data_IF_462220660656
#
_entry.id   IF_462220660656
#
_cell.length_a   1.000
_cell.length_b   1.000
_cell.length_c   1.000
_cell.angle_alpha   90.00
_cell.angle_beta   90.00
_cell.angle_gamma   90.00
#
_symmetry.space_group_name_H-M   'P 1'
#
loop_
_entity.id
_entity.type
_entity.pdbx_description
1 polymer ?
#
# COMPACT_ATOMS: atom_id res chain seq x y z
N UNK A 1 2.78 6.00 -43.14
CA UNK A 1 3.17 4.33 -42.84
C UNK A 1 2.94 4.19 -41.46
N UNK A 2 2.27 2.59 -41.33
CA UNK A 2 1.48 2.17 -39.90
C UNK A 2 2.47 2.03 -39.14
N UNK A 3 2.42 1.83 -37.80
CA UNK A 3 2.44 0.50 -36.81
C UNK A 3 3.68 0.49 -35.89
N UNK A 4 3.54 1.05 -34.72
CA UNK A 4 3.59 0.33 -33.48
C UNK A 4 3.10 0.80 -32.51
N UNK A 5 1.79 -0.10 -32.23
CA UNK A 5 1.63 0.43 -30.85
C UNK A 5 2.39 -0.57 -29.67
N UNK A 6 2.84 0.39 -28.96
CA UNK A 6 3.54 -1.13 -27.48
C UNK A 6 2.89 -0.71 -26.67
N UNK A 7 1.80 -0.68 -26.29
CA UNK A 7 0.89 -1.02 -25.04
C UNK A 7 1.49 -1.02 -23.73
N UNK A 8 1.46 -0.34 -23.36
CA UNK A 8 1.83 -0.66 -21.77
C UNK A 8 1.37 0.98 -20.65
N UNK A 9 0.28 1.65 -21.11
CA UNK A 9 -0.68 2.23 -20.35
C UNK A 9 -1.44 1.48 -19.24
N UNK A 10 -0.73 1.12 -18.28
CA UNK A 10 -0.88 0.33 -17.30
C UNK A 10 -0.19 0.61 -16.10
N UNK A 11 -0.13 2.01 -16.11
CA UNK A 11 0.71 2.12 -14.95
C UNK A 11 0.54 3.65 -14.33
N UNK A 12 -1.59 3.23 -13.91
CA UNK A 12 -1.72 4.24 -12.72
C UNK A 12 -2.62 3.70 -12.08
N UNK A 13 -2.52 4.05 -10.54
CA UNK A 13 -3.50 3.81 -9.25
C UNK A 13 -3.75 2.55 -8.41
N UNK A 14 -2.34 2.49 -8.08
CA UNK A 14 -1.84 1.99 -6.55
C UNK A 14 -2.03 2.98 -5.39
N UNK A 15 -2.99 2.93 -5.08
CA UNK A 15 -2.51 3.71 -3.03
C UNK A 15 -2.02 1.77 -2.48
N UNK A 16 -0.94 2.51 -1.82
CA UNK A 16 -0.17 1.48 -1.16
C UNK A 16 -0.66 1.72 0.34
N UNK A 17 -1.46 0.47 1.15
CA UNK A 17 -1.64 1.02 2.64
C UNK A 17 -0.60 -0.63 3.00
N UNK A 18 0.93 0.27 3.78
CA UNK A 18 1.98 -0.65 4.38
C UNK A 18 1.66 -1.00 5.87
N UNK A 19 1.32 -2.27 6.31
CA UNK A 19 1.74 -2.47 7.78
C UNK A 19 3.31 -2.77 7.86
N UNK A 20 4.29 -1.46 9.08
CA UNK A 20 5.04 -1.99 9.45
C UNK A 20 4.91 -2.58 10.54
N UNK A 21 5.98 -3.84 10.83
CA UNK A 21 6.99 -4.62 11.84
C UNK A 21 7.73 -4.67 12.01
N UNK A 22 8.15 -4.29 13.26
CA UNK A 22 9.95 -4.92 13.83
C UNK A 22 9.96 -6.03 14.16
N UNK A 23 11.11 -6.99 14.11
CA UNK A 23 11.53 -8.29 14.99
C UNK A 23 12.23 -7.44 15.96
N UNK A 24 11.96 -8.25 17.67
CA UNK A 24 13.31 -7.91 18.51
C UNK A 24 14.49 -7.73 18.00
N UNK A 25 14.98 -8.32 16.74
CA UNK A 25 16.40 -7.98 16.22
C UNK A 25 16.63 -6.51 15.24
N UNK A 26 15.38 -5.80 15.51
CA UNK A 26 15.22 -4.75 14.86
C UNK A 26 15.25 -4.87 12.66
N UNK A 27 14.88 -6.33 12.87
CA UNK A 27 14.93 -6.43 11.09
C UNK A 27 13.43 -5.84 11.08
N UNK A 28 13.28 -5.77 9.67
CA UNK A 28 11.75 -4.63 8.99
C UNK A 28 10.99 -5.74 8.34
N UNK A 29 9.99 -5.95 8.77
CA UNK A 29 8.69 -6.30 7.60
C UNK A 29 8.03 -6.00 6.92
N UNK A 30 7.64 -5.46 5.67
CA UNK A 30 6.26 -4.33 5.67
C UNK A 30 5.27 -5.29 4.65
N UNK A 31 4.05 -5.33 4.72
CA UNK A 31 2.84 -6.06 4.44
C UNK A 31 2.25 -4.98 3.52
N UNK A 32 2.05 -5.23 2.11
CA UNK A 32 1.26 -4.17 0.92
C UNK A 32 0.02 -4.64 0.53
N UNK A 33 -0.91 -3.75 0.84
CA UNK A 33 -1.93 -4.17 -0.05
C UNK A 33 -2.48 -3.12 -1.32
N UNK A 34 -2.77 -3.36 -2.04
CA UNK A 34 -2.86 -2.48 -3.25
C UNK A 34 -4.71 -2.63 -3.29
N UNK A 35 -4.95 -1.51 -3.82
CA UNK A 35 -6.19 -1.16 -3.66
C UNK A 35 -6.47 -0.08 -5.51
N UNK A 36 -7.75 -0.34 -6.25
CA UNK A 36 -8.26 0.04 -7.65
C UNK A 36 -9.54 0.50 -6.78
N UNK A 37 -9.80 1.78 -7.69
CA UNK A 37 -11.58 2.47 -7.31
C UNK A 37 -12.13 1.64 -7.29
N UNK A 38 -13.35 1.54 -6.39
CA UNK A 38 -14.66 0.50 -6.60
C UNK A 38 -15.19 0.51 -5.25
N UNK A 39 -16.26 -0.13 -4.83
CA UNK A 39 -16.75 -0.39 -3.09
C UNK A 39 -15.89 0.81 -2.45
N UNK A 40 -16.70 1.12 -1.13
CA UNK A 40 -15.63 1.58 -0.14
C UNK A 40 -15.16 0.38 0.56
N UNK A 41 -13.66 0.73 1.13
CA UNK A 41 -13.19 -0.75 1.94
C UNK A 41 -13.70 -0.59 3.12
N UNK A 42 -14.40 -1.56 3.76
CA UNK A 42 -14.78 -1.37 5.04
C UNK A 42 -14.20 -1.20 6.20
N UNK A 43 -12.32 -1.24 5.97
CA UNK A 43 -11.85 -1.11 7.52
C UNK A 43 -11.27 0.45 7.30
N UNK A 44 -11.33 1.05 5.70
CA UNK A 44 -10.79 2.52 5.88
C UNK A 44 -12.19 3.43 6.28
N UNK A 45 -13.17 2.56 5.90
CA UNK A 45 -14.47 3.45 6.94
C UNK A 45 -14.99 3.68 7.89
N UNK A 46 -14.02 2.54 8.87
CA UNK A 46 -14.18 2.88 10.34
C UNK A 46 -13.05 4.35 10.29
N UNK A 47 -12.05 4.52 9.60
CA UNK A 47 -11.41 5.38 10.05
C UNK A 47 -11.43 7.15 9.20
N UNK A 48 -12.40 7.28 8.11
CA UNK A 48 -13.17 7.85 7.36
C UNK A 48 -13.22 8.86 8.50
N UNK A 49 -14.02 9.08 9.36
CA UNK A 49 -14.01 10.40 10.23
C UNK A 49 -12.73 11.42 10.86
N UNK A 50 -11.96 10.27 11.41
CA UNK A 50 -10.53 10.46 11.68
C UNK A 50 -9.97 10.73 10.70
N UNK A 51 -9.77 10.65 9.31
CA UNK A 51 -9.69 11.44 7.99
C UNK A 51 -9.56 12.38 8.11
N UNK A 52 -11.11 12.60 8.28
CA UNK A 52 -11.57 13.96 7.26
C UNK A 52 -11.29 15.15 8.20
N UNK A 53 -11.18 15.20 9.81
CA UNK A 53 -10.89 15.94 11.01
C UNK A 53 -9.38 15.59 11.12
N UNK A 54 -9.04 15.25 10.82
CA UNK A 54 -7.25 15.31 11.67
C UNK A 54 -6.68 16.70 10.97
N UNK A 55 -6.05 17.42 11.58
CA UNK A 55 -4.93 18.51 11.48
C UNK A 55 -4.01 17.72 12.18
N UNK A 56 -3.22 18.87 12.11
CA UNK A 56 -1.82 19.17 12.52
C UNK A 56 -1.46 18.08 14.39
N UNK A 57 -2.95 18.03 14.67
CA UNK A 57 -2.86 17.14 15.87
C UNK A 57 -2.88 15.64 15.90
N UNK A 58 -2.21 15.02 16.71
CA UNK A 58 -2.67 13.56 16.65
C UNK A 58 -4.12 13.38 17.60
N UNK A 59 -5.37 12.15 16.85
CA UNK A 59 -6.20 11.93 17.39
C UNK A 59 -6.46 10.74 17.33
N UNK A 60 -7.33 10.71 18.72
CA UNK A 60 -7.32 9.05 19.14
C UNK A 60 -8.63 8.76 18.11
N UNK A 61 -8.29 7.52 17.27
CA UNK A 61 -9.62 6.71 16.45
C UNK A 61 -9.83 5.45 17.49
N UNK A 62 -9.64 5.56 18.89
CA UNK A 62 -10.32 4.33 20.08
C UNK A 62 -9.72 2.89 19.44
N UNK A 63 -10.33 1.82 19.27
CA UNK A 63 -9.91 0.46 18.98
C UNK A 63 -10.02 0.34 18.24
N UNK A 64 -8.87 0.11 17.16
CA UNK A 64 -9.12 -0.58 15.70
C UNK A 64 -8.28 -1.99 15.84
N UNK A 65 -9.22 -2.81 15.45
CA UNK A 65 -8.68 -4.30 15.30
C UNK A 65 -8.14 -4.14 13.57
N UNK A 66 -6.41 -4.63 13.72
CA UNK A 66 -6.03 -4.31 12.38
C UNK A 66 -6.29 -5.86 11.69
N UNK A 67 -6.87 -7.03 12.72
CA UNK A 67 -7.62 -8.21 11.84
C UNK A 67 -8.66 -7.73 10.59
N UNK A 68 -9.70 -6.74 10.89
CA UNK A 68 -10.28 -6.40 10.14
C UNK A 68 -10.14 -5.94 8.77
N UNK A 69 -8.43 -6.06 8.30
CA UNK A 69 -7.73 -5.88 7.12
C UNK A 69 -8.23 -7.30 6.07
N UNK A 70 -9.34 -7.22 5.57
CA UNK A 70 -9.45 -8.75 4.90
C UNK A 70 -8.25 -8.65 3.55
N UNK A 71 -7.51 -9.19 3.73
CA UNK A 71 -6.81 -9.97 2.71
C UNK A 71 -7.51 -10.49 1.44
N UNK A 72 -8.15 -11.50 2.30
CA UNK A 72 -9.74 -12.45 1.34
C UNK A 72 -8.23 -13.40 0.79
N UNK A 73 -7.08 -13.77 0.31
CA UNK A 73 -6.25 -14.32 -0.28
C UNK A 73 -5.22 -14.53 0.46
N UNK A 74 -4.65 -15.84 0.70
CA UNK A 74 -3.24 -16.11 0.87
C UNK A 74 -1.77 -16.35 0.39
N UNK A 75 -2.63 -15.82 -1.44
CA UNK A 75 -1.68 -15.51 -2.73
C UNK A 75 -0.77 -14.71 -2.11
N UNK A 76 0.46 -13.89 -2.29
CA UNK A 76 1.53 -12.66 -2.18
C UNK A 76 2.79 -13.15 -2.87
N UNK A 77 3.28 -12.02 -3.36
CA UNK A 77 4.40 -11.97 -3.48
C UNK A 77 5.74 -11.53 -2.67
N UNK A 78 6.66 -12.23 -2.45
CA UNK A 78 8.02 -12.08 -1.52
C UNK A 78 9.12 -10.87 -2.21
N UNK A 79 9.99 -10.40 -1.67
CA UNK A 79 11.12 -10.04 -2.00
C UNK A 79 11.49 -9.30 -0.77
N UNK A 80 13.28 -8.62 -0.83
CA UNK A 80 14.09 -8.02 0.07
C UNK A 80 14.13 -6.65 -0.32
N UNK A 81 13.59 -5.19 -0.15
CA UNK A 81 13.45 -4.50 -0.47
C UNK A 81 14.01 -3.10 0.46
N UNK A 82 13.72 -2.02 0.28
CA UNK A 82 13.92 -0.98 1.09
C UNK A 82 12.35 -0.36 1.62
N UNK A 83 12.75 0.80 2.69
CA UNK A 83 11.69 1.64 2.85
C UNK A 83 11.72 2.65 1.90
N UNK A 84 10.34 2.85 1.98
CA UNK A 84 10.20 4.01 0.38
C UNK A 84 9.62 5.44 0.57
N UNK A 85 10.56 5.59 2.43
CA UNK A 85 10.12 6.85 2.68
C UNK A 85 11.53 7.40 3.12
N UNK A 86 12.28 8.23 3.60
CA UNK A 86 13.87 8.45 4.05
C UNK A 86 13.73 7.83 5.50
N UNK A 87 14.92 6.93 6.04
CA UNK A 87 16.23 7.21 4.68
C UNK A 87 16.50 6.12 3.70
N UNK A 88 15.19 5.28 3.86
CA UNK A 88 15.26 4.49 2.56
C UNK A 88 15.82 3.06 3.04
N UNK A 89 16.24 2.71 4.09
CA UNK A 89 16.90 1.72 5.13
C UNK A 89 16.53 0.37 4.18
N UNK A 90 17.35 -0.24 3.67
CA UNK A 90 17.61 -1.46 2.59
C UNK A 90 17.21 -2.75 3.51
N UNK A 91 17.45 -4.11 3.44
CA UNK A 91 17.06 -5.15 4.20
C UNK A 91 15.51 -5.70 4.70
N UNK A 92 14.40 -5.00 3.81
CA UNK A 92 13.02 -4.90 4.53
C UNK A 92 12.50 -5.93 3.97
N UNK A 93 11.85 -6.93 4.52
CA UNK A 93 10.76 -8.16 3.73
C UNK A 93 9.50 -7.86 3.52
N UNK A 94 9.39 -7.24 2.19
CA UNK A 94 8.30 -6.91 1.94
C UNK A 94 7.11 -7.89 1.17
N UNK A 95 6.00 -8.11 2.15
CA UNK A 95 5.14 -9.04 1.28
C UNK A 95 3.61 -8.29 0.44
N UNK A 96 3.84 -8.24 -0.48
CA UNK A 96 3.14 -7.84 -0.88
C UNK A 96 1.38 -8.81 -1.80
N UNK A 97 0.08 -8.31 -0.66
CA UNK A 97 -0.98 -9.50 -0.66
C UNK A 97 -1.40 -9.33 -2.30
N UNK A 98 -1.47 -10.38 -3.06
CA UNK A 98 -1.98 -10.69 -4.78
C UNK A 98 -3.07 -9.96 -5.29
N UNK A 99 -4.51 -9.98 -4.20
CA UNK A 99 -5.66 -9.17 -4.39
C UNK A 99 -5.67 -7.70 -4.29
N UNK A 100 -6.00 -7.35 -5.17
CA UNK A 100 -6.04 -5.86 -5.22
C UNK A 100 -7.99 -5.63 -4.61
N UNK A 101 -7.75 -4.88 -3.30
CA UNK A 101 -9.17 -4.54 -2.78
C UNK A 101 -9.39 -3.22 -3.61
N UNK A 102 -11.04 -2.83 -3.15
CA UNK A 102 -10.96 -1.68 -3.61
C UNK A 102 -11.40 -0.58 -2.47
N UNK A 103 -11.39 0.46 -3.24
CA UNK A 103 -11.60 1.58 -2.08
C UNK A 103 -12.35 2.88 -2.85
N UNK A 104 -13.04 3.28 -1.81
CA UNK A 104 -14.08 4.55 -2.60
C UNK A 104 -13.44 5.90 -3.07
N UNK A 105 -13.74 6.60 -4.26
CA UNK A 105 -13.34 8.33 -4.38
C UNK A 105 -13.45 9.09 -3.23
N UNK A 106 -14.23 8.59 -2.52
CA UNK A 106 -14.45 9.56 -0.93
C UNK A 106 -13.22 9.22 0.27
N UNK A 107 -13.04 7.57 0.57
CA UNK A 107 -11.92 7.59 0.78
C UNK A 107 -10.44 7.51 0.78
N UNK A 108 -10.48 8.06 -1.07
CA UNK A 108 -9.03 8.25 -1.73
C UNK A 108 -9.29 9.57 -1.40
N UNK A 109 -10.19 10.37 -1.44
CA UNK A 109 -10.23 12.05 -1.15
C UNK A 109 -9.71 12.41 0.19
N UNK A 110 -10.56 11.72 0.83
CA UNK A 110 -9.65 11.90 2.52
C UNK A 110 -8.59 11.49 2.74
N UNK A 111 -7.91 10.88 2.20
CA UNK A 111 -6.14 10.58 2.61
C UNK A 111 -5.73 11.08 2.26
N UNK A 112 -5.71 11.69 1.07
CA UNK A 112 -5.43 12.75 0.42
C UNK A 112 -5.26 14.17 0.83
N UNK A 113 -6.22 14.76 1.58
CA UNK A 113 -7.04 16.00 2.37
C UNK A 113 -5.88 15.72 3.77
N UNK A 114 -5.64 14.52 3.92
CA UNK A 114 -5.22 14.22 5.40
C UNK A 114 -3.26 14.32 5.64
N UNK A 115 -3.13 14.83 4.32
CA UNK A 115 -0.97 14.42 4.45
C UNK A 115 -1.06 16.02 4.18
N UNK A 116 0.36 16.75 4.72
CA UNK A 116 0.98 17.59 4.04
C UNK A 116 0.72 18.08 2.79
N UNK A 117 0.50 19.59 2.64
CA UNK A 117 0.95 19.82 1.28
C UNK A 117 1.85 19.71 0.41
N UNK A 118 1.35 19.23 -0.93
CA UNK A 118 2.41 18.84 -1.77
C UNK A 118 2.69 17.03 -1.47
N UNK A 119 2.25 16.17 -0.55
CA UNK A 119 2.23 15.12 -0.36
C UNK A 119 0.52 14.70 -1.05
N UNK A 120 -0.25 14.75 -1.55
CA UNK A 120 -1.13 14.36 -1.91
C UNK A 120 -0.82 12.99 -3.40
N UNK A 121 0.16 13.20 -3.62
CA UNK A 121 0.93 12.01 -4.41
C UNK A 121 2.31 11.63 -4.02
N UNK A 122 2.09 10.93 -2.73
CA UNK A 122 3.28 10.35 -1.90
C UNK A 122 3.71 9.09 -2.21
N UNK A 123 3.63 8.49 -3.48
CA UNK A 123 4.26 7.11 -3.98
C UNK A 123 5.38 7.40 -4.59
N UNK A 124 6.37 6.87 -3.97
CA UNK A 124 7.70 6.55 -4.44
C UNK A 124 7.46 5.95 -6.02
N UNK A 125 8.47 6.39 -6.74
CA UNK A 125 8.37 5.55 -7.80
C UNK A 125 8.82 4.21 -8.39
N UNK A 126 8.44 3.10 -8.83
CA UNK A 126 9.49 2.27 -8.97
C UNK A 126 10.65 1.81 -9.39
N UNK A 127 11.56 1.42 -8.58
CA UNK A 127 12.85 1.41 -8.54
C UNK A 127 13.21 0.22 -9.60
N UNK A 128 14.77 0.11 -9.92
CA UNK A 128 15.11 -0.90 -10.80
C UNK A 128 14.89 -1.57 -10.04
N UNK A 129 14.84 -3.17 -10.78
CA UNK A 129 15.08 -4.57 -9.94
C UNK A 129 16.56 -5.25 -9.42
N UNK A 130 17.12 -4.93 -10.18
CA UNK A 130 19.12 -4.75 -9.76
C UNK A 130 19.20 -6.63 -9.94
N UNK A 131 18.23 -6.90 -10.68
CA UNK A 131 17.91 -8.98 -10.44
C UNK A 131 17.84 -9.21 -9.28
N UNK A 132 17.29 -8.57 -8.10
CA UNK A 132 16.73 -9.04 -7.12
C UNK A 132 15.71 -9.81 -7.53
N UNK A 133 15.85 -11.02 -6.44
CA UNK A 133 14.33 -12.68 -6.79
C UNK A 133 13.34 -11.89 -6.48
N UNK A 134 11.96 -11.94 -7.08
CA UNK A 134 10.57 -12.00 -6.22
C UNK A 134 9.82 -13.20 -6.13
N UNK A 135 9.55 -13.90 -5.01
CA UNK A 135 9.24 -15.03 -5.09
C UNK A 135 7.14 -14.46 -5.25
N UNK A 136 6.63 -15.81 -5.70
CA UNK A 136 5.57 -15.66 -5.52
C UNK A 136 4.50 -17.47 -4.75
N UNK A 137 3.93 -16.98 -3.97
CA UNK A 137 3.64 -18.09 -3.09
C UNK A 137 1.84 -17.96 -3.30
N UNK A 138 1.49 -18.90 -3.35
CA UNK A 138 0.00 -20.13 -4.07
C UNK A 138 0.17 -21.06 -2.95
N UNK A 139 -0.75 -20.75 -2.17
CA UNK A 139 -1.39 -22.44 -2.06
C UNK A 139 -1.75 -23.41 -2.14
N UNK A 140 -2.63 -23.39 -3.29
CA UNK A 140 -3.29 -24.22 -4.43
C UNK A 140 -2.79 -24.62 -5.19
N UNK A 141 -0.88 -25.00 -5.73
CA UNK A 141 -0.09 -25.63 -6.13
C UNK A 141 0.81 -25.94 -5.73
#
# INVERSE_FOLDING_TARGET
MKHHLRTSKIQRRDQRDGQVHTSARGRIAVIGVLYKLGKPNEFLTRLLDGLKTVGKEEKDLGIVDPRTIRFQTKKFYRYIGSLTVPPCTEGVIWTVVKRVNTISVEQIAALRNAVDDGYETNSRPVQDTNGRPVWFFDPNV
#
